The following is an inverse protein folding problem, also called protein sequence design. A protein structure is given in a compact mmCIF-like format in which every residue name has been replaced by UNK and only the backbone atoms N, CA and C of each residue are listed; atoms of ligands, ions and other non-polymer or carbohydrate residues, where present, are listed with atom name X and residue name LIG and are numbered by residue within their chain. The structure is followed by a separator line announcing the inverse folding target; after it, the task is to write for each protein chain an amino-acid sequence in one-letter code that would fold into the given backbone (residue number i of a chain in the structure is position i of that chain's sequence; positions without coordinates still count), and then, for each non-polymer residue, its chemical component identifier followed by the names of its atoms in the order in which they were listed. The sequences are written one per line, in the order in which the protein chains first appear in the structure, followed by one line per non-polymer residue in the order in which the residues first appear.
data_IF_708656216491
#
_entry.id   IF_708656216491
#
_cell.length_a   1.000
_cell.length_b   1.000
_cell.length_c   1.000
_cell.angle_alpha   90.00
_cell.angle_beta   90.00
_cell.angle_gamma   90.00
#
_symmetry.space_group_name_H-M   'P 1'
#
loop_
_entity.id
_entity.type
_entity.pdbx_description
1 polymer ?
#
# COMPACT_ATOMS: atom_id res chain seq x y z
N UNK A 1 -6.00 10.01 -8.98
CA UNK A 1 -4.73 10.03 -8.22
C UNK A 1 -3.89 9.29 -7.12
N UNK A 2 -2.73 8.74 -6.98
CA UNK A 2 -2.13 7.76 -6.44
C UNK A 2 -0.74 9.38 -5.68
N UNK A 3 -0.93 8.83 -4.28
CA UNK A 3 -0.08 9.88 -3.73
C UNK A 3 0.68 9.10 -2.31
N UNK A 4 1.65 9.60 -1.82
CA UNK A 4 2.31 9.15 -0.63
C UNK A 4 1.17 9.44 0.34
N UNK A 5 1.62 8.68 1.13
CA UNK A 5 0.40 8.76 2.65
C UNK A 5 1.23 9.79 3.50
N UNK A 6 0.26 10.67 4.28
CA UNK A 6 1.04 11.81 5.45
C UNK A 6 0.18 11.46 6.36
N UNK A 7 0.59 12.06 7.56
CA UNK A 7 0.32 12.40 8.76
C UNK A 7 -1.34 12.57 9.24
N UNK A 8 -1.53 13.38 8.64
CA UNK A 8 -3.29 13.89 8.03
C UNK A 8 -3.98 12.82 7.70
N UNK A 9 -3.39 11.68 6.89
CA UNK A 9 -4.41 10.24 6.21
C UNK A 9 -4.49 9.32 7.31
N UNK A 10 -3.90 9.79 8.69
CA UNK A 10 -4.35 8.36 9.64
C UNK A 10 -5.41 8.17 10.10
N UNK A 11 -6.63 8.75 10.17
CA UNK A 11 -7.81 8.31 10.62
C UNK A 11 -8.63 7.29 9.49
N UNK A 12 -8.17 7.75 8.06
CA UNK A 12 -8.53 7.11 6.75
C UNK A 12 -8.02 5.84 6.39
N UNK A 13 -6.63 6.19 6.83
CA UNK A 13 -5.58 5.15 6.52
C UNK A 13 -6.45 3.93 7.59
N UNK A 14 -6.74 3.82 8.88
CA UNK A 14 -7.14 3.06 10.09
C UNK A 14 -8.52 2.52 9.49
N UNK A 15 -9.12 3.27 8.85
CA UNK A 15 -10.36 3.13 8.29
C UNK A 15 -10.47 2.02 7.12
N UNK A 16 -9.58 2.26 6.63
CA UNK A 16 -9.58 0.98 4.88
C UNK A 16 -8.79 0.05 5.26
N UNK A 17 -7.98 -0.17 6.25
CA UNK A 17 -6.58 -1.01 6.76
C UNK A 17 -7.88 -1.97 7.95
N UNK A 18 -9.16 -1.45 8.21
CA UNK A 18 -10.04 -1.64 9.14
C UNK A 18 -11.08 -2.68 8.39
N UNK A 19 -11.38 -1.78 7.07
CA UNK A 19 -12.03 -2.50 5.78
C UNK A 19 -11.62 -3.75 5.21
N UNK A 20 -10.21 -3.60 5.20
CA UNK A 20 -9.44 -4.76 4.26
C UNK A 20 -9.53 -6.00 5.19
N UNK A 21 -9.03 -5.61 6.30
CA UNK A 21 -9.20 -6.98 7.79
C UNK A 21 -10.32 -7.67 7.86
N UNK A 22 -11.44 -6.76 7.18
CA UNK A 22 -12.63 -7.45 7.60
C UNK A 22 -13.39 -7.95 6.51
N UNK A 23 -12.54 -7.89 5.19
CA UNK A 23 -13.39 -8.11 3.99
C UNK A 23 -13.15 -10.20 3.98
N UNK A 24 -13.12 -10.66 3.03
CA UNK A 24 -12.51 -12.22 2.69
C UNK A 24 -11.10 -12.29 1.65
N UNK A 25 -10.68 -10.90 1.68
CA UNK A 25 -9.08 -10.69 1.22
C UNK A 25 -8.08 -11.12 2.21
N UNK A 26 -8.50 -11.61 3.20
CA UNK A 26 -7.74 -11.93 4.38
C UNK A 26 -7.83 -13.33 5.21
N UNK A 27 -6.95 -14.46 5.44
CA UNK A 27 -7.38 -14.83 6.55
C UNK A 27 -8.21 -14.68 7.53
N UNK A 28 -7.65 -14.10 8.37
CA UNK A 28 -7.78 -13.43 9.87
C UNK A 28 -7.56 -11.88 9.79
N UNK A 29 -8.59 -11.74 11.01
CA UNK A 29 -8.43 -10.41 11.29
C UNK A 29 -7.05 -9.84 12.12
N UNK A 30 -6.75 -8.63 12.15
CA UNK A 30 -5.74 -8.13 13.27
C UNK A 30 -6.00 -7.35 14.50
N UNK A 31 -5.55 -7.28 14.91
CA UNK A 31 -5.74 -5.95 15.91
C UNK A 31 -5.18 -4.47 15.29
N UNK A 32 -6.27 -3.85 16.27
CA UNK A 32 -5.90 -2.31 15.73
C UNK A 32 -4.93 -1.35 15.73
N UNK A 33 -4.45 -2.29 16.84
CA UNK A 33 -2.86 -1.36 17.45
C UNK A 33 -1.63 -1.94 16.07
N UNK A 34 -1.92 -3.10 15.89
CA UNK A 34 -0.85 -3.75 14.86
C UNK A 34 -1.30 -2.51 13.76
N UNK A 35 -2.00 -2.55 13.11
CA UNK A 35 -2.48 -1.15 12.02
C UNK A 35 -2.05 0.47 12.23
N UNK A 36 -2.34 0.74 13.63
CA UNK A 36 -1.66 1.57 14.39
C UNK A 36 -0.30 1.78 14.63
N UNK A 37 0.61 0.82 14.90
CA UNK A 37 2.38 0.47 14.50
C UNK A 37 2.59 0.57 13.55
N UNK A 38 2.00 0.16 11.92
CA UNK A 38 2.44 0.80 10.94
C UNK A 38 2.28 1.70 10.48
N UNK A 39 1.20 2.35 11.23
CA UNK A 39 0.98 3.95 10.62
C UNK A 39 1.99 5.18 11.49
N UNK A 40 2.76 4.35 12.46
CA UNK A 40 3.53 5.40 12.73
C UNK A 40 4.68 4.68 12.56
N UNK A 41 5.65 3.70 12.11
CA UNK A 41 6.36 3.41 11.23
C UNK A 41 6.48 4.18 10.02
N UNK A 42 5.51 4.01 9.35
CA UNK A 42 4.73 4.58 7.95
C UNK A 42 5.46 5.98 8.07
N UNK A 43 5.57 6.65 9.09
CA UNK A 43 5.81 8.35 9.27
C UNK A 43 7.21 8.63 9.65
N UNK A 44 7.49 7.61 10.40
CA UNK A 44 8.67 7.59 11.16
C UNK A 44 10.17 7.27 9.81
N UNK A 45 9.87 6.12 9.00
CA UNK A 45 11.25 5.94 8.12
C UNK A 45 10.54 5.85 6.29
N UNK A 46 11.04 5.59 5.35
CA UNK A 46 10.83 5.11 4.22
C UNK A 46 11.56 4.41 3.73
N UNK A 47 12.60 3.81 4.28
CA UNK A 47 13.50 2.89 3.68
C UNK A 47 13.02 1.61 3.82
N UNK A 48 12.05 0.85 4.35
CA UNK A 48 11.71 -0.37 4.00
C UNK A 48 10.19 -0.41 4.48
N UNK A 49 9.37 0.61 4.24
CA UNK A 49 7.80 0.89 4.11
C UNK A 49 7.33 1.86 3.63
N UNK A 50 6.50 1.50 3.00
CA UNK A 50 5.68 3.15 2.28
C UNK A 50 4.26 2.66 2.11
N UNK A 51 3.61 3.68 2.38
CA UNK A 51 2.17 2.95 2.29
C UNK A 51 1.33 4.76 1.11
N UNK A 52 0.63 3.93 -0.37
CA UNK A 52 0.11 4.95 -1.31
C UNK A 52 -1.53 5.14 -1.05
N UNK A 53 -1.80 6.64 -1.08
CA UNK A 53 -3.04 6.59 -0.59
C UNK A 53 -3.84 6.45 -2.49
N UNK A 54 -4.84 5.82 -2.85
CA UNK A 54 -5.12 5.56 -4.00
C UNK A 54 -6.98 6.67 -4.03
N UNK A 55 -6.79 7.89 -4.64
CA UNK A 55 -7.72 8.99 -4.62
C UNK A 55 -8.42 8.87 -6.10
N UNK A 56 -9.70 9.01 -6.27
CA UNK A 56 -10.91 8.67 -7.23
C UNK A 56 -11.75 10.13 -7.18
N UNK A 57 -12.18 10.57 -7.63
CA UNK A 57 -13.49 12.05 -7.18
C UNK A 57 -13.20 12.62 -6.06
N UNK A 58 -11.82 13.41 -6.04
CA UNK A 58 -11.63 13.55 -4.39
C UNK A 58 -11.74 12.85 -3.09
N UNK A 59 -11.69 11.32 -3.28
CA UNK A 59 -11.98 10.32 -2.04
C UNK A 59 -11.13 9.69 -1.88
N UNK A 60 -10.78 9.24 -0.89
CA UNK A 60 -10.00 8.07 -0.36
C UNK A 60 -10.80 6.72 -1.54
N UNK A 61 -10.33 6.66 -2.50
CA UNK A 61 -11.10 5.07 -3.41
C UNK A 61 -9.96 3.72 -2.61
N UNK A 62 -9.00 3.71 -2.08
CA UNK A 62 -7.96 2.71 -1.84
C UNK A 62 -6.35 3.29 -1.37
N UNK A 63 -6.20 1.97 -0.61
CA UNK A 63 -4.65 2.21 -0.06
C UNK A 63 -3.78 0.98 -0.84
N UNK A 64 -2.34 0.76 -0.89
CA UNK A 64 -1.47 0.18 -1.11
C UNK A 64 -0.10 0.69 0.26
N UNK A 65 -0.44 -0.93 0.20
CA UNK A 65 0.74 -1.03 1.82
C UNK A 65 2.35 -1.76 0.82
N UNK A 66 3.29 -0.95 1.21
CA UNK A 66 4.65 -1.96 -0.05
C UNK A 66 5.78 -2.10 0.91
N UNK A 67 6.48 -2.99 1.50
CA UNK A 67 7.52 -3.23 2.41
C UNK A 67 9.09 -3.56 0.73
N UNK A 68 10.31 -3.00 1.47
CA UNK A 68 11.31 -3.06 0.47
C UNK A 68 12.47 -3.70 1.11
N UNK A 69 12.96 -4.58 0.58
CA UNK A 69 13.69 -5.68 1.08
C UNK A 69 15.55 -6.45 0.40
N UNK A 70 16.20 -6.21 0.52
CA UNK A 70 17.22 -6.52 -0.28
C UNK A 70 17.52 -7.69 -0.50
N UNK A 71 17.35 -8.06 -1.79
CA UNK A 71 16.67 -9.49 -2.23
C UNK A 71 18.98 -10.13 -2.72
N UNK A 72 19.54 -11.14 -2.36
CA UNK A 72 20.95 -11.66 -3.11
C UNK A 72 20.14 -12.36 -4.09
N UNK A 73 18.71 -13.21 -4.54
CA UNK A 73 18.38 -13.45 -5.54
C UNK A 73 17.76 -12.91 -6.50
N UNK A 74 17.26 -11.73 -6.25
CA UNK A 74 17.24 -10.53 -7.47
C UNK A 74 18.57 -9.79 -7.56
N UNK A 75 19.57 -9.80 -6.66
CA UNK A 75 20.98 -8.86 -6.91
C UNK A 75 20.68 -7.28 -6.56
N UNK A 76 19.32 -7.33 -5.73
CA UNK A 76 19.32 -5.75 -5.62
C UNK A 76 18.13 -5.53 -4.54
N UNK A 77 17.55 -4.64 -4.86
CA UNK A 77 15.89 -4.51 -3.64
C UNK A 77 14.99 -4.68 -4.49
N UNK A 78 14.18 -5.79 -4.07
CA UNK A 78 13.11 -6.18 -3.96
C UNK A 78 11.86 -5.10 -3.54
N UNK A 79 10.73 -5.41 -4.42
CA UNK A 79 9.65 -3.93 -3.93
C UNK A 79 8.17 -4.69 -4.03
N UNK A 80 7.80 -5.23 -2.52
CA UNK A 80 6.86 -6.09 -2.48
C UNK A 80 5.44 -5.21 -2.09
N UNK A 81 4.25 -5.63 -2.91
CA UNK A 81 3.09 -5.18 -2.57
C UNK A 81 2.28 -6.31 -1.76
N UNK A 82 2.40 -5.45 -0.15
CA UNK A 82 2.34 -6.47 0.65
C UNK A 82 0.48 -5.94 0.83
N UNK A 83 -0.04 -4.88 0.66
CA UNK A 83 -1.60 -5.05 0.23
C UNK A 83 -1.40 -4.12 -0.97
N UNK A 84 -3.00 -4.85 -1.50
CA UNK A 84 -3.69 -3.47 -2.29
C UNK A 84 -5.30 -3.67 -1.91
N UNK A 85 -5.53 -2.23 -1.26
CA UNK A 85 -7.60 -2.48 -1.00
C UNK A 85 -8.25 -1.68 -2.04
N UNK A 86 -8.72 -1.57 -2.72
CA UNK A 86 -9.83 -0.68 -3.34
C UNK A 86 -10.85 -0.72 -2.70
N UNK A 87 -11.79 0.38 -2.32
CA UNK A 87 -13.22 0.06 -1.62
C UNK A 87 -14.24 -0.04 -2.41
N UNK A 88 -15.32 -1.22 -2.52
CA UNK A 88 -16.00 -1.94 -3.37
C UNK A 88 -16.56 -0.52 -4.18
N UNK A 89 -17.21 1.07 -3.60
CA UNK A 89 -17.80 1.63 -5.16
C UNK A 89 -16.91 2.14 -6.05
N UNK A 90 -15.62 1.81 -5.51
CA UNK A 90 -14.19 2.13 -6.50
C UNK A 90 -13.91 1.08 -7.11
N UNK A 91 -14.07 -0.09 -7.30
CA UNK A 91 -14.21 -1.72 -7.82
C UNK A 91 -14.57 -1.32 -9.35
N UNK A 92 -13.52 -1.94 -10.03
CA UNK A 92 -13.86 -2.32 -11.75
C UNK A 92 -13.74 -1.18 -12.57
N UNK A 93 -12.88 -0.01 -11.92
CA UNK A 93 -12.81 1.23 -12.79
C UNK A 93 -11.37 1.48 -12.76
N UNK A 94 -10.43 0.40 -12.85
CA UNK A 94 -8.77 0.30 -13.07
C UNK A 94 -7.83 0.83 -12.72
N UNK A 95 -8.23 1.40 -11.34
CA UNK A 95 -7.49 2.10 -9.93
C UNK A 95 -6.15 1.03 -9.67
N UNK A 96 -6.62 -0.36 -9.77
CA UNK A 96 -5.30 -1.41 -8.70
C UNK A 96 -4.15 -1.38 -10.50
N UNK A 97 -4.98 -1.13 -11.63
CA UNK A 97 -3.92 -1.13 -12.93
C UNK A 97 -3.03 -0.11 -13.00
N UNK A 98 -4.28 1.29 -12.74
CA UNK A 98 -3.24 2.11 -12.41
C UNK A 98 -1.81 2.36 -11.33
N UNK A 99 -2.26 1.76 -10.25
CA UNK A 99 -1.13 1.83 -9.14
C UNK A 99 -0.19 0.66 -9.61
N UNK A 100 -0.11 -0.63 -10.60
CA UNK A 100 0.50 -0.85 -10.92
C UNK A 100 1.51 0.10 -11.85
N UNK A 101 0.97 0.53 -12.88
CA UNK A 101 1.69 1.58 -13.96
C UNK A 101 2.07 2.54 -13.50
N UNK A 102 1.39 3.38 -12.14
CA UNK A 102 2.18 4.23 -10.94
C UNK A 102 3.68 3.29 -10.50
N UNK A 103 3.62 2.45 -10.34
CA UNK A 103 5.13 1.75 -9.42
C UNK A 103 5.70 1.77 -10.56
N UNK A 104 5.66 1.15 -12.08
CA UNK A 104 6.62 1.09 -12.90
C UNK A 104 7.13 2.22 -13.13
N UNK A 105 6.69 2.88 -13.37
CA UNK A 105 6.81 4.55 -13.82
C UNK A 105 7.47 5.15 -12.47
N UNK A 106 7.53 4.94 -11.53
CA UNK A 106 8.77 5.44 -10.23
C UNK A 106 9.56 4.86 -9.57
N UNK A 107 9.82 2.72 -10.05
CA UNK A 107 10.44 2.15 -9.63
C UNK A 107 11.96 2.81 -10.48
N UNK A 108 12.89 3.24 -9.56
CA UNK A 108 14.43 3.21 -10.27
C UNK A 108 15.02 2.14 -10.84
N UNK A 109 16.25 2.02 -10.88
CA UNK A 109 16.94 0.95 -11.72
C UNK A 109 17.50 0.42 -10.41
N UNK A 110 17.49 0.36 -8.90
CA UNK A 110 17.69 0.04 -7.63
C UNK A 110 16.48 -1.10 -6.99
N UNK A 111 15.54 -0.91 -7.60
CA UNK A 111 15.00 -1.81 -7.56
C UNK A 111 14.77 -3.23 -8.72
N UNK A 112 14.86 -4.60 -8.32
CA UNK A 112 14.97 -5.38 -9.37
C UNK A 112 14.36 -6.60 -9.19
N UNK A 113 12.92 -6.42 -8.49
CA UNK A 113 12.03 -7.56 -8.79
C UNK A 113 11.17 -6.90 -8.35
N UNK A 114 9.82 -6.82 -8.56
CA UNK A 114 8.37 -6.63 -8.17
C UNK A 114 7.82 -7.90 -7.63
N UNK A 115 7.06 -7.82 -6.27
CA UNK A 115 6.56 -9.11 -5.96
C UNK A 115 4.80 -8.86 -5.68
N UNK A 116 3.94 -9.22 -5.39
CA UNK A 116 2.60 -8.99 -5.50
C UNK A 116 2.12 -10.18 -4.41
N UNK A 117 1.89 -10.07 -2.70
CA UNK A 117 1.31 -11.35 -2.30
C UNK A 117 -0.13 -11.18 -1.54
#
# INVERSE_FOLDING_TARGET
MIRRMERKDREEYLKMTGEFYASDAVLHKIPLKYRSDAFEELMRSEDYITAYLLEQDGKAAGYALLSRQFSQEAGGMALWIDEIYIRPPFRGRGLGSEFFRFLEGNIHGKIKRLRLE
#
